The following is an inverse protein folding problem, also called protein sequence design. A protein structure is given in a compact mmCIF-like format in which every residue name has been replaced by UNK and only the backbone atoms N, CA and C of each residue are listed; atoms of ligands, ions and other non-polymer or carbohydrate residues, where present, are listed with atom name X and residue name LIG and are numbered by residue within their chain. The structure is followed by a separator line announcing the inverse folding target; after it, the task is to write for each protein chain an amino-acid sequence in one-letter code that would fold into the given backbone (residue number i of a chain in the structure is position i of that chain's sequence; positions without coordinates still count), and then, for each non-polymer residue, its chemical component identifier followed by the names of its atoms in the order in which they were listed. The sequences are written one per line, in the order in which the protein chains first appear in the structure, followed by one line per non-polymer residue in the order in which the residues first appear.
data_IF_461455439272
#
_entry.id   IF_461455439272
#
_cell.length_a   1.000
_cell.length_b   1.000
_cell.length_c   1.000
_cell.angle_alpha   90.00
_cell.angle_beta   90.00
_cell.angle_gamma   90.00
#
_symmetry.space_group_name_H-M   'P 1'
#
loop_
_entity.id
_entity.type
_entity.pdbx_description
1 polymer ?
#
# COMPACT_ATOMS: atom_id res chain seq x y z
N UNK A 1 -10.01 16.04 -3.62
CA UNK A 1 -8.92 15.71 -4.41
C UNK A 1 -8.58 14.67 -5.45
N UNK A 2 -9.63 14.85 -6.90
CA UNK A 2 -9.83 13.53 -7.12
C UNK A 2 -8.11 12.76 -7.45
N UNK A 3 -8.06 11.37 -7.38
CA UNK A 3 -7.10 11.12 -7.30
C UNK A 3 -6.39 11.20 -9.22
N UNK A 4 -5.25 11.33 -9.56
CA UNK A 4 -4.48 11.54 -10.69
C UNK A 4 -4.81 10.42 -12.07
N UNK A 5 -5.55 11.05 -13.22
CA UNK A 5 -5.77 9.47 -14.10
C UNK A 5 -4.04 9.20 -14.37
N UNK A 6 -4.66 7.74 -14.42
CA UNK A 6 -3.72 6.62 -15.33
C UNK A 6 -2.99 7.60 -16.32
N UNK A 7 -1.67 7.21 -16.62
CA UNK A 7 -0.96 7.19 -17.53
C UNK A 7 -0.25 6.29 -18.55
N UNK A 8 -0.70 5.18 -19.19
CA UNK A 8 -0.65 3.81 -19.50
C UNK A 8 -0.53 2.76 -18.52
N UNK A 9 -2.01 3.10 -17.79
CA UNK A 9 -2.11 1.85 -16.97
C UNK A 9 -1.55 2.38 -15.34
N UNK A 10 -0.53 3.08 -15.39
CA UNK A 10 0.14 3.40 -13.86
C UNK A 10 -0.43 4.97 -13.15
N UNK A 11 -0.28 4.98 -12.06
CA UNK A 11 -0.04 6.38 -11.42
C UNK A 11 1.02 7.54 -12.29
N UNK A 12 1.30 8.74 -12.47
CA UNK A 12 2.09 9.17 -12.76
C UNK A 12 2.85 9.48 -11.97
N UNK A 13 4.34 9.48 -11.90
CA UNK A 13 5.23 9.47 -11.10
C UNK A 13 5.18 10.90 -9.74
N UNK A 14 5.14 9.98 -8.49
CA UNK A 14 5.32 10.81 -7.27
C UNK A 14 4.68 10.21 -6.05
N UNK A 15 4.38 10.88 -5.29
CA UNK A 15 3.63 10.29 -4.03
C UNK A 15 2.40 11.02 -3.70
N UNK A 16 0.75 10.31 -4.33
CA UNK A 16 -0.17 10.89 -4.20
C UNK A 16 -1.30 11.05 -2.91
N UNK A 17 -1.14 12.12 -2.52
CA UNK A 17 -1.97 11.86 -0.97
C UNK A 17 -3.19 11.65 -1.16
N UNK A 18 -3.69 10.79 -0.71
CA UNK A 18 -5.61 10.23 -0.93
C UNK A 18 -6.18 10.23 0.51
N UNK A 19 -7.48 10.65 0.49
CA UNK A 19 -8.69 10.35 1.53
C UNK A 19 -8.77 8.63 1.26
N UNK A 20 -9.15 7.82 2.43
CA UNK A 20 -10.04 6.35 2.21
C UNK A 20 -10.77 6.67 0.96
N UNK A 21 -12.01 7.63 1.14
CA UNK A 21 -13.09 7.44 0.06
C UNK A 21 -12.68 8.06 -1.33
N UNK A 22 -11.51 8.60 -1.46
CA UNK A 22 -10.98 8.50 -2.89
C UNK A 22 -10.23 7.54 -3.72
N UNK A 23 -9.49 6.84 -2.75
CA UNK A 23 -9.25 5.46 -2.55
C UNK A 23 -9.90 4.55 -3.13
N UNK A 24 -10.99 4.41 -2.49
CA UNK A 24 -12.30 3.50 -2.67
C UNK A 24 -12.74 3.90 -3.62
N UNK A 25 -13.03 4.95 -4.09
CA UNK A 25 -13.65 5.70 -5.47
C UNK A 25 -12.80 5.13 -6.90
N UNK A 26 -11.53 5.37 -6.68
CA UNK A 26 -10.51 4.62 -7.24
C UNK A 26 -10.27 3.64 -7.89
N UNK A 27 -10.36 2.96 -6.67
CA UNK A 27 -9.67 1.38 -7.05
C UNK A 27 -11.17 0.40 -7.01
N UNK A 28 -12.44 0.98 -5.96
CA UNK A 28 -13.25 0.24 -5.82
C UNK A 28 -14.44 -0.44 -7.26
N UNK A 29 -13.96 -0.45 -8.37
CA UNK A 29 -14.40 -0.46 -9.76
C UNK A 29 -15.08 -2.09 -9.74
N UNK A 30 -14.81 -3.23 -8.75
CA UNK A 30 -15.28 -4.83 -8.46
C UNK A 30 -15.46 -5.03 -7.63
N UNK A 31 -16.36 -6.27 -7.01
CA UNK A 31 -16.83 -7.06 -6.06
C UNK A 31 -15.17 -7.50 -5.55
N UNK A 32 -14.34 -8.15 -6.47
CA UNK A 32 -13.34 -8.58 -6.02
C UNK A 32 -12.01 -7.65 -5.45
N UNK A 33 -12.00 -6.05 -6.02
CA UNK A 33 -11.37 -4.93 -5.55
C UNK A 33 -11.98 -4.73 -4.15
N UNK A 34 -12.89 -4.80 -3.64
CA UNK A 34 -13.99 -4.46 -2.90
C UNK A 34 -13.32 -5.27 -1.78
N UNK A 35 -13.03 -6.92 -2.14
CA UNK A 35 -12.38 -7.71 -0.79
C UNK A 35 -11.14 -7.02 -0.89
N UNK A 36 -10.20 -6.80 -1.88
CA UNK A 36 -8.59 -6.81 -1.57
C UNK A 36 -9.24 -4.86 -0.88
N UNK A 37 -9.72 -4.31 -0.38
CA UNK A 37 -9.96 -3.02 0.28
C UNK A 37 -10.56 -3.42 1.60
N UNK A 38 -11.20 -4.48 1.62
CA UNK A 38 -11.61 -4.46 3.04
C UNK A 38 -10.46 -5.31 3.98
N UNK A 39 -9.65 -5.84 3.28
CA UNK A 39 -8.12 -6.15 4.11
C UNK A 39 -7.30 -5.20 3.87
N UNK A 40 -6.92 -4.04 2.92
CA UNK A 40 -5.95 -3.20 3.51
C UNK A 40 -7.06 -2.37 4.49
N UNK A 41 -8.44 -2.24 4.35
CA UNK A 41 -8.81 -1.74 5.79
C UNK A 41 -8.40 -1.76 6.76
N UNK A 42 -8.43 -3.08 6.82
CA UNK A 42 -8.46 -3.55 8.18
C UNK A 42 -6.93 -3.73 8.55
N UNK A 43 -5.69 -3.57 7.89
CA UNK A 43 -4.32 -3.40 7.80
C UNK A 43 -3.93 -1.79 8.44
N UNK A 44 -4.98 -1.14 7.74
CA UNK A 44 -4.82 0.72 7.78
C UNK A 44 -5.01 0.73 9.59
N UNK A 45 -6.11 0.12 9.46
CA UNK A 45 -6.68 -0.01 11.27
C UNK A 45 -5.84 0.06 12.47
N UNK A 46 -4.93 -1.22 11.87
CA UNK A 46 -3.84 -2.09 12.86
C UNK A 46 -2.52 -0.97 12.94
N UNK A 47 -2.16 -0.40 11.95
CA UNK A 47 -1.06 0.61 11.87
C UNK A 47 -1.58 1.66 12.23
N UNK A 48 -3.01 2.57 11.94
CA UNK A 48 -3.19 3.68 12.68
C UNK A 48 -3.23 3.73 13.97
N UNK A 49 -3.88 2.48 14.54
CA UNK A 49 -3.93 2.13 16.38
C UNK A 49 -2.69 2.25 16.65
N UNK A 50 -1.45 1.49 15.72
CA UNK A 50 -0.03 2.01 16.59
C UNK A 50 0.30 2.81 16.28
N UNK A 51 0.08 4.19 15.74
CA UNK A 51 0.24 5.36 15.60
C UNK A 51 1.07 5.59 14.15
N UNK A 52 1.21 5.18 13.37
CA UNK A 52 1.69 5.06 12.38
C UNK A 52 1.06 6.05 11.56
N UNK A 53 1.78 7.23 10.75
CA UNK A 53 1.47 8.66 10.50
C UNK A 53 1.11 8.27 9.02
N UNK A 54 1.90 6.75 8.15
CA UNK A 54 1.22 7.21 6.71
C UNK A 54 1.49 5.88 6.25
N UNK A 55 0.12 5.23 5.66
CA UNK A 55 0.77 4.06 4.62
C UNK A 55 0.49 4.24 3.17
N UNK A 56 1.60 3.48 2.44
CA UNK A 56 1.67 4.13 1.33
C UNK A 56 1.22 2.58 0.70
N UNK A 57 0.37 2.85 -0.53
CA UNK A 57 -0.13 1.98 -1.11
C UNK A 57 -0.14 1.76 -3.14
N UNK A 58 0.52 0.52 -3.73
CA UNK A 58 0.88 0.01 -4.49
C UNK A 58 0.68 -1.00 -5.50
N UNK A 59 1.32 -1.93 -6.44
CA UNK A 59 0.84 -2.88 -6.63
C UNK A 59 -0.29 -2.64 -7.90
N UNK A 60 -0.31 -4.31 -8.47
CA UNK A 60 -1.19 -3.67 -9.58
C UNK A 60 -3.04 -3.21 -8.91
N UNK A 61 -2.73 -3.19 -7.50
CA UNK A 61 -4.25 -2.74 -7.48
C UNK A 61 -4.52 -1.50 -7.29
N UNK A 62 -3.49 -0.44 -7.66
CA UNK A 62 -3.18 1.20 -8.34
C UNK A 62 -3.44 1.32 -9.40
N UNK A 63 -3.33 0.42 -10.13
CA UNK A 63 -3.47 0.41 -11.73
C UNK A 63 -4.69 0.41 -12.52
N UNK A 64 -4.90 0.07 -13.89
CA UNK A 64 -6.06 -0.29 -14.68
C UNK A 64 -6.26 -1.74 -14.70
N UNK A 65 -5.02 -2.50 -14.00
CA UNK A 65 -5.25 -3.90 -14.35
C UNK A 65 -6.70 -4.53 -14.04
N UNK A 66 -7.53 -5.24 -14.43
CA UNK A 66 -8.85 -5.65 -13.85
C UNK A 66 -8.45 -6.90 -13.21
N UNK A 67 -8.13 -7.33 -12.39
CA UNK A 67 -8.14 -8.70 -11.85
C UNK A 67 -6.43 -8.82 -10.84
N UNK A 68 -5.97 -7.48 -10.10
CA UNK A 68 -5.10 -7.98 -9.69
C UNK A 68 -4.99 -8.74 -8.35
N UNK A 69 -3.99 -9.44 -8.47
CA UNK A 69 -3.72 -10.57 -7.42
C UNK A 69 -4.03 -10.28 -5.97
N UNK A 70 -3.48 -9.00 -5.53
CA UNK A 70 -3.30 -8.65 -4.37
C UNK A 70 -3.34 -6.92 -4.14
N UNK A 71 -2.70 -6.30 -3.02
CA UNK A 71 -2.28 -5.14 -3.00
C UNK A 71 -0.84 -5.05 -2.37
N UNK A 72 -0.56 -3.90 -2.69
CA UNK A 72 1.31 -3.80 -2.50
C UNK A 72 1.38 -2.69 -1.44
N UNK A 73 1.99 -2.49 -0.42
CA UNK A 73 2.08 -1.17 -0.11
C UNK A 73 3.25 -1.44 1.18
N UNK A 74 4.13 -0.03 1.61
CA UNK A 74 4.58 0.57 3.01
C UNK A 74 4.14 1.31 3.50
N UNK A 75 4.79 1.32 4.97
CA UNK A 75 4.33 2.18 5.99
C UNK A 75 5.39 2.81 6.75
N UNK A 76 5.46 4.16 7.55
CA UNK A 76 6.32 4.81 8.34
C UNK A 76 6.47 3.93 9.27
N UNK A 77 8.07 3.63 9.75
CA UNK A 77 8.25 3.26 10.24
C UNK A 77 8.82 4.07 11.54
N UNK A 78 8.49 5.40 11.56
CA UNK A 78 9.22 6.44 12.21
C UNK A 78 7.21 6.80 13.01
N UNK A 79 7.48 6.75 13.85
CA UNK A 79 6.01 6.64 14.95
C UNK A 79 5.33 5.92 14.90
N UNK A 80 5.37 4.88 14.14
CA UNK A 80 4.83 3.55 14.77
C UNK A 80 5.48 2.91 16.14
N UNK A 81 4.33 2.45 17.07
CA UNK A 81 4.96 1.66 17.92
C UNK A 81 4.57 0.05 17.89
N UNK A 82 6.15 -0.53 17.64
CA UNK A 82 5.83 -2.12 16.54
C UNK A 82 5.64 -3.09 17.78
N UNK A 83 5.52 -2.50 19.09
CA UNK A 83 5.17 -3.42 20.18
C UNK A 83 3.24 -3.43 20.49
N UNK A 84 2.83 -2.47 19.60
CA UNK A 84 1.13 -2.98 19.84
C UNK A 84 1.04 -3.51 18.21
N UNK A 85 1.59 -3.36 17.25
CA UNK A 85 1.93 -3.47 15.95
C UNK A 85 1.09 -5.14 15.48
N UNK A 86 0.14 -5.43 14.86
CA UNK A 86 0.29 -6.63 14.82
C UNK A 86 1.15 -7.80 13.92
N UNK A 87 1.43 -8.50 14.64
CA UNK A 87 2.83 -9.39 14.36
C UNK A 87 2.72 -9.70 13.02
N UNK A 88 1.61 -10.21 12.65
CA UNK A 88 1.79 -10.58 11.20
C UNK A 88 2.17 -9.40 10.09
N UNK A 89 1.86 -8.15 10.48
CA UNK A 89 2.74 -7.62 9.68
C UNK A 89 3.90 -7.14 10.00
N UNK A 90 4.89 -8.20 10.92
CA UNK A 90 6.66 -7.93 11.11
C UNK A 90 6.63 -9.33 11.14
N UNK A 91 5.57 -10.37 10.12
CA UNK A 91 6.47 -11.27 9.73
C UNK A 91 6.04 -11.48 8.18
N UNK A 92 7.56 -11.46 8.19
CA UNK A 92 7.95 -12.00 6.42
C UNK A 92 8.20 -13.13 5.50
N UNK A 93 8.66 -13.97 6.44
CA UNK A 93 8.56 -15.63 6.17
C UNK A 93 7.61 -15.79 5.31
N UNK A 94 7.78 -17.12 4.43
CA UNK A 94 6.86 -17.97 3.43
C UNK A 94 6.19 -16.61 2.70
N UNK A 95 6.91 -15.90 2.15
CA UNK A 95 6.45 -14.73 1.14
C UNK A 95 5.03 -14.36 1.68
N UNK A 96 5.43 -13.90 2.79
CA UNK A 96 4.47 -13.53 3.13
C UNK A 96 2.85 -13.83 3.66
N UNK A 97 2.55 -15.05 3.96
CA UNK A 97 1.77 -16.01 3.17
C UNK A 97 0.83 -15.62 4.95
N UNK A 98 1.29 -15.01 6.01
CA UNK A 98 -0.06 -14.74 7.17
C UNK A 98 -0.55 -13.25 6.85
N UNK A 99 0.29 -12.61 6.00
CA UNK A 99 0.12 -11.18 5.84
C UNK A 99 -1.25 -11.41 4.66
N UNK A 100 -0.80 -12.18 3.78
CA UNK A 100 -1.62 -12.37 2.31
C UNK A 100 -2.85 -13.09 3.23
N UNK A 101 -2.98 -13.92 4.11
CA UNK A 101 -3.87 -14.57 4.30
C UNK A 101 -5.13 -13.93 5.84
N UNK A 102 -4.45 -13.12 6.34
CA UNK A 102 -5.17 -11.73 7.23
C UNK A 102 -5.88 -10.55 6.41
N UNK A 103 -4.68 -10.00 5.82
CA UNK A 103 -5.40 -8.49 5.44
C UNK A 103 -5.03 -8.56 4.09
N UNK A 104 -5.02 -9.61 2.94
CA UNK A 104 -5.30 -9.77 1.94
C UNK A 104 -4.07 -9.22 0.71
N UNK A 105 -2.90 -8.75 0.91
CA UNK A 105 -1.58 -8.05 0.69
C UNK A 105 -0.60 -8.12 1.56
N UNK A 106 0.35 -7.39 0.70
CA UNK A 106 1.89 -7.29 1.17
C UNK A 106 2.02 -6.11 1.72
N UNK A 107 2.45 -5.85 3.13
CA UNK A 107 3.14 -4.48 3.62
C UNK A 107 4.39 -4.60 4.15
N UNK A 108 5.21 -3.53 3.77
CA UNK A 108 6.35 -3.34 4.60
C UNK A 108 6.93 -2.36 5.03
N UNK A 109 7.67 -2.05 5.80
CA UNK A 109 8.47 -0.66 6.43
C UNK A 109 8.97 0.15 5.70
N UNK A 110 8.49 1.06 5.20
CA UNK A 110 8.88 1.86 4.25
C UNK A 110 10.53 2.57 3.86
N UNK A 111 11.47 2.49 5.54
CA UNK A 111 12.53 2.66 5.24
C UNK A 111 13.81 1.46 4.73
N UNK A 112 12.78 -0.07 5.14
CA UNK A 112 13.55 -1.19 4.67
C UNK A 112 14.13 -1.05 3.93
N UNK A 113 15.31 -1.90 3.39
CA UNK A 113 15.82 -2.21 1.55
C UNK A 113 14.84 -3.28 1.16
N UNK A 114 14.64 -2.81 0.03
CA UNK A 114 13.67 -3.96 -0.94
C UNK A 114 14.96 -4.59 -1.90
N UNK A 115 15.77 -3.80 -1.98
CA UNK A 115 16.94 -4.52 -3.10
C UNK A 115 18.10 -4.30 -2.86
N UNK A 116 19.01 -5.21 -3.58
CA UNK A 116 20.64 -5.04 -3.21
C UNK A 116 21.21 -3.33 -4.36
N UNK A 117 19.84 -2.74 -4.88
CA UNK A 117 21.05 -1.63 -5.36
C UNK A 117 20.71 -0.10 -4.30
N UNK A 118 20.18 -0.78 -2.82
CA UNK A 118 19.73 0.04 -2.14
C UNK A 118 18.19 0.85 -1.89
N UNK A 119 17.50 0.53 -2.85
CA UNK A 119 16.30 1.35 -3.05
C UNK A 119 15.57 0.98 -1.29
N UNK A 120 15.06 1.33 -0.84
CA UNK A 120 13.99 1.21 -0.04
C UNK A 120 12.41 0.98 -0.61
N UNK A 121 12.11 0.06 0.45
CA UNK A 121 10.41 -0.18 -0.17
C UNK A 121 9.51 1.14 -0.55
N UNK A 122 9.79 2.62 -0.05
CA UNK A 122 9.02 3.79 -0.33
C UNK A 122 9.64 3.89 -2.14
N UNK A 123 11.03 3.81 -2.10
CA UNK A 123 11.89 3.91 -3.43
C UNK A 123 11.23 2.89 -4.76
N UNK A 124 11.25 2.15 -4.16
CA UNK A 124 11.17 0.46 -5.08
C UNK A 124 9.59 0.86 -5.60
N UNK A 125 9.12 0.87 -4.79
CA UNK A 125 7.63 0.91 -5.17
C UNK A 125 7.36 2.09 -6.01
N UNK A 126 8.18 2.73 -6.23
CA UNK A 126 8.07 3.89 -7.67
C UNK A 126 8.32 3.74 -8.87
N UNK A 127 9.30 2.69 -8.93
CA UNK A 127 9.79 1.93 -10.20
C UNK A 127 9.06 1.31 -10.74
N UNK A 128 8.36 1.66 -11.80
CA UNK A 128 7.68 0.43 -12.81
C UNK A 128 8.82 -1.20 -12.79
N UNK A 129 8.30 -2.27 -12.51
CA UNK A 129 8.59 -3.46 -12.70
C UNK A 129 8.86 -3.95 -14.27
N UNK A 130 8.11 -3.57 -14.62
CA UNK A 130 8.85 -3.78 -16.47
C UNK A 130 9.84 -3.41 -16.99
N UNK A 131 9.40 -1.59 -16.72
CA UNK A 131 10.26 -0.57 -17.86
C UNK A 131 11.35 -0.06 -16.89
N UNK A 132 11.24 -0.12 -15.44
CA UNK A 132 12.34 0.50 -14.45
C UNK A 132 12.00 2.09 -14.67
N UNK A 133 11.24 2.50 -15.22
CA UNK A 133 10.58 3.87 -15.37
C UNK A 133 10.15 4.59 -14.15
N UNK A 134 10.09 5.54 -13.64
CA UNK A 134 9.47 6.32 -12.68
C UNK A 134 8.14 6.07 -12.86
N UNK A 135 6.95 5.56 -11.20
CA UNK A 135 5.84 5.45 -11.07
C UNK A 135 5.57 6.12 -10.26
N UNK A 136 3.47 6.35 -9.66
CA UNK A 136 3.50 6.91 -8.66
C UNK A 136 2.78 5.74 -7.86
N UNK A 137 3.01 6.15 -6.49
CA UNK A 137 1.88 5.42 -5.63
C UNK A 137 1.02 6.24 -5.01
N UNK A 138 0.23 5.94 -3.82
CA UNK A 138 -0.61 6.41 -3.28
C UNK A 138 -0.41 6.54 -1.62
N UNK A 139 -0.37 7.80 -1.21
CA UNK A 139 -0.19 7.89 0.13
C UNK A 139 -1.35 7.82 0.88
N UNK A 140 -1.57 7.20 2.09
CA UNK A 140 -3.09 7.46 3.47
C UNK A 140 -2.57 8.30 4.31
N UNK A 141 -3.05 9.22 4.81
CA UNK A 141 -2.70 9.91 6.36
C UNK A 141 -3.43 9.05 6.87
N UNK A 142 -2.96 8.46 7.78
CA UNK A 142 -3.73 7.14 9.12
C UNK A 142 -4.73 8.30 9.66
N UNK A 143 -4.15 9.24 10.39
CA UNK A 143 -4.78 10.13 11.00
C UNK A 143 -6.39 10.50 10.55
N UNK A 144 -6.60 10.87 9.17
CA UNK A 144 -7.50 10.83 8.81
C UNK A 144 -8.69 9.41 8.59
N UNK A 145 -7.95 8.46 8.22
CA UNK A 145 -9.14 7.35 8.30
C UNK A 145 -10.27 7.23 9.50
N UNK A 146 -11.17 7.62 8.88
CA UNK A 146 -12.32 7.39 9.83
C UNK A 146 -12.73 6.24 10.68
N UNK A 147 -13.43 6.04 11.67
CA UNK A 147 -13.78 4.76 12.56
C UNK A 147 -14.68 3.98 11.96
#
# INVERSE_FOLDING_TARGET
MVLATLAGGLLPTGIHVATWEELLTFTGTSRYRLTLIAGLRSAAFELKRCGCPTLYVDGSFVTDEPFPGDYDGCWELAGTDLAMLDPVLQDFSNRRAAQKAKYGGELFPASNLADTAGHTFLDFFQIDKHTGAPKGIIALELARLAR
#
